data_IF_617577442611
#
_entry.id   IF_617577442611
#
_cell.length_a   1.000
_cell.length_b   1.000
_cell.length_c   1.000
_cell.angle_alpha   90.00
_cell.angle_beta   90.00
_cell.angle_gamma   90.00
#
_symmetry.space_group_name_H-M   'P 1'
#
loop_
_entity.id
_entity.type
_entity.pdbx_description
1 polymer ?
#
# COMPACT_ATOMS: atom_id res chain seq x y z
N UNK A 1 27.49 -6.02 2.83
CA UNK A 1 27.74 -5.93 4.16
C UNK A 1 28.35 -4.86 4.50
N UNK A 2 28.01 -4.08 5.19
CA UNK A 2 28.49 -2.68 5.60
C UNK A 2 29.68 -2.99 6.67
N UNK A 3 30.77 -2.18 6.18
CA UNK A 3 31.96 -2.69 6.67
C UNK A 3 32.19 -1.74 7.66
N UNK A 4 33.35 -2.09 9.24
CA UNK A 4 32.86 -1.56 10.12
C UNK A 4 33.74 -0.09 10.51
N UNK A 5 34.08 -0.06 9.38
CA UNK A 5 34.86 1.78 9.03
C UNK A 5 33.13 2.47 8.56
N UNK A 6 32.87 1.86 7.79
CA UNK A 6 31.21 2.61 7.42
C UNK A 6 30.26 2.98 8.65
N UNK A 7 30.30 1.95 9.25
CA UNK A 7 29.40 1.94 10.84
C UNK A 7 29.93 3.16 11.69
N UNK A 8 31.44 3.27 11.77
CA UNK A 8 32.07 4.25 12.48
C UNK A 8 31.97 5.59 12.11
N UNK A 9 31.97 5.70 10.87
CA UNK A 9 31.76 7.04 10.38
C UNK A 9 30.57 7.32 9.88
N UNK A 10 29.06 6.38 9.83
CA UNK A 10 28.45 6.69 10.03
C UNK A 10 27.80 7.35 11.70
N UNK A 11 28.22 6.36 12.79
CA UNK A 11 28.14 7.17 13.88
C UNK A 11 29.07 8.42 14.15
N UNK A 12 29.60 8.54 13.50
CA UNK A 12 30.61 9.95 13.76
C UNK A 12 29.91 11.02 12.93
N UNK A 13 29.47 10.65 11.78
CA UNK A 13 28.25 11.72 11.36
C UNK A 13 27.25 12.24 11.59
N UNK A 14 26.26 11.26 12.44
CA UNK A 14 25.08 11.08 13.17
C UNK A 14 25.25 12.09 14.59
N UNK A 15 26.39 11.87 14.96
CA UNK A 15 26.93 12.87 16.62
C UNK A 15 27.02 14.41 15.32
N UNK A 16 27.25 14.38 14.71
CA UNK A 16 27.53 15.96 14.17
C UNK A 16 25.83 16.38 13.45
N UNK A 17 25.22 15.96 12.65
CA UNK A 17 24.14 15.58 12.75
C UNK A 17 22.83 16.25 13.39
N UNK A 18 22.75 17.41 13.64
CA UNK A 18 21.89 18.37 14.82
C UNK A 18 20.33 18.18 13.79
N UNK A 19 19.85 18.11 12.53
CA UNK A 19 18.89 17.98 11.88
C UNK A 19 18.73 19.17 11.52
N UNK A 20 17.39 19.86 10.70
CA UNK A 20 17.05 21.12 10.08
C UNK A 20 17.56 22.16 10.98
N UNK A 21 18.42 22.97 11.12
CA UNK A 21 18.50 24.43 12.07
C UNK A 21 17.48 25.35 11.41
N UNK A 22 16.95 25.48 10.46
CA UNK A 22 16.43 26.24 9.78
C UNK A 22 14.56 26.37 9.72
N UNK A 23 14.03 27.02 9.72
CA UNK A 23 12.68 26.86 9.24
C UNK A 23 12.21 26.72 8.32
N UNK A 24 12.58 26.54 7.23
CA UNK A 24 12.54 26.06 6.21
C UNK A 24 12.74 24.34 5.88
N UNK A 25 14.22 24.51 6.66
CA UNK A 25 14.49 23.54 6.82
C UNK A 25 13.69 22.30 7.57
N UNK A 26 13.07 22.68 8.76
CA UNK A 26 11.96 22.60 9.18
C UNK A 26 10.62 21.91 8.80
N UNK A 27 10.28 22.60 8.30
CA UNK A 27 9.03 22.58 7.53
C UNK A 27 9.41 21.61 6.11
N UNK A 28 10.45 21.07 5.68
CA UNK A 28 10.94 20.59 4.62
C UNK A 28 10.90 18.87 5.25
N UNK A 29 11.47 18.73 6.40
CA UNK A 29 11.36 17.80 7.72
C UNK A 29 10.11 17.30 7.66
N UNK A 30 9.13 18.23 8.31
CA UNK A 30 7.48 18.07 8.54
C UNK A 30 6.98 17.68 7.10
N UNK A 31 7.42 17.99 6.11
CA UNK A 31 6.52 17.88 5.15
C UNK A 31 6.80 16.29 4.27
N UNK A 32 8.36 16.15 4.79
CA UNK A 32 8.58 14.82 4.35
C UNK A 32 8.02 13.57 5.31
N UNK A 33 8.07 13.99 6.86
CA UNK A 33 7.44 13.32 7.57
C UNK A 33 5.53 12.68 7.05
N UNK A 34 5.18 13.74 6.99
CA UNK A 34 3.89 13.87 6.40
C UNK A 34 3.68 13.00 4.80
N UNK A 35 4.73 13.11 3.94
CA UNK A 35 5.05 12.17 2.99
C UNK A 35 5.00 10.41 2.93
N UNK A 36 5.23 10.56 4.39
CA UNK A 36 5.41 9.29 4.97
C UNK A 36 4.59 8.84 5.68
N UNK A 37 2.77 9.58 5.27
CA UNK A 37 1.47 8.94 6.51
C UNK A 37 1.59 7.71 6.15
N UNK A 38 1.67 6.62 5.22
CA UNK A 38 1.93 5.37 5.25
C UNK A 38 2.66 4.58 6.95
N UNK A 39 3.77 5.16 7.36
CA UNK A 39 3.97 5.13 8.95
C UNK A 39 3.64 5.87 9.96
N UNK A 40 2.54 6.73 9.54
CA UNK A 40 1.92 6.87 10.93
C UNK A 40 0.89 5.82 11.93
N UNK A 41 0.85 5.99 13.19
CA UNK A 41 0.21 5.18 13.73
C UNK A 41 -0.98 5.18 13.99
N UNK A 42 -1.50 6.13 13.81
CA UNK A 42 -2.51 7.33 14.00
C UNK A 42 -3.64 6.65 12.47
N UNK A 43 -5.47 6.63 12.92
CA UNK A 43 -5.85 6.68 11.81
C UNK A 43 -5.84 7.71 11.03
N UNK A 44 -5.97 7.88 9.77
CA UNK A 44 -5.48 9.16 9.32
C UNK A 44 -7.42 9.45 8.57
N UNK A 45 -7.67 10.35 9.57
CA UNK A 45 -8.83 10.78 9.75
C UNK A 45 -9.85 11.11 8.06
N UNK A 46 -9.21 11.63 7.39
CA UNK A 46 -8.90 12.30 5.99
C UNK A 46 -9.59 11.42 5.17
N UNK A 47 -9.31 9.55 5.42
CA UNK A 47 -8.75 8.88 4.38
C UNK A 47 -9.61 7.75 4.80
N UNK A 48 -9.56 7.48 6.17
CA UNK A 48 -10.46 6.35 6.72
C UNK A 48 -11.05 6.38 7.75
N UNK A 49 -11.91 5.57 8.41
CA UNK A 49 -12.91 5.66 9.04
C UNK A 49 -12.75 5.16 10.55
N UNK A 50 -13.13 6.45 11.77
CA UNK A 50 -12.46 5.80 12.95
C UNK A 50 -13.17 4.85 13.86
N UNK A 51 -14.69 4.47 13.75
CA UNK A 51 -15.42 4.10 13.73
C UNK A 51 -15.05 2.63 13.61
N UNK A 52 -14.51 2.42 11.84
CA UNK A 52 -13.59 0.93 11.47
C UNK A 52 -12.89 0.47 12.42
N UNK A 53 -11.96 1.20 12.60
CA UNK A 53 -10.54 1.31 13.44
C UNK A 53 -11.08 0.63 14.54
N UNK A 54 -11.91 1.14 15.29
CA UNK A 54 -12.07 1.34 16.64
C UNK A 54 -13.32 -0.37 16.50
N UNK A 55 -13.88 -0.52 15.86
CA UNK A 55 -14.68 -1.52 15.75
C UNK A 55 -13.49 -2.60 15.70
N UNK A 56 -12.71 -2.98 14.67
CA UNK A 56 -11.80 -3.83 14.29
C UNK A 56 -10.77 -4.06 15.14
N UNK A 57 -10.46 -2.81 16.06
CA UNK A 57 -9.23 -3.10 17.30
C UNK A 57 -10.42 -3.68 18.38
N UNK A 58 -11.62 -3.68 18.65
CA UNK A 58 -11.84 -4.05 19.40
C UNK A 58 -11.95 -5.83 18.98
N UNK A 59 -12.32 -6.26 17.89
CA UNK A 59 -12.56 -7.45 17.23
C UNK A 59 -11.22 -8.03 17.88
N UNK A 60 -9.93 -7.85 17.38
CA UNK A 60 -8.85 -8.02 17.63
C UNK A 60 -8.69 -8.18 19.08
N UNK A 61 -8.90 -7.07 19.97
CA UNK A 61 -8.80 -7.14 21.27
C UNK A 61 -9.50 -8.52 22.17
N UNK A 62 -10.89 -8.78 21.70
CA UNK A 62 -11.86 -9.85 21.78
C UNK A 62 -11.00 -11.06 21.56
N UNK A 63 -10.57 -11.29 20.58
CA UNK A 63 -9.73 -12.54 20.34
C UNK A 63 -8.59 -13.17 21.08
N UNK A 64 -8.17 -12.11 21.88
CA UNK A 64 -6.81 -12.19 22.79
C UNK A 64 -7.34 -12.09 24.10
N UNK A 65 -7.30 -13.35 25.06
CA UNK A 65 -7.75 -12.99 26.26
C UNK A 65 -6.31 -12.29 27.12
N UNK A 66 -6.15 -11.07 26.96
CA UNK A 66 -4.66 -10.37 27.26
C UNK A 66 -4.74 -9.96 29.10
N UNK A 67 -4.41 -10.99 30.20
CA UNK A 67 -4.31 -10.43 31.61
C UNK A 67 -3.61 -9.37 32.13
N UNK A 68 -2.32 -9.28 30.99
CA UNK A 68 -1.37 -8.21 31.67
C UNK A 68 -1.33 -7.16 31.07
N UNK A 69 -1.22 -5.85 31.85
CA UNK A 69 -0.57 -4.48 30.56
C UNK A 69 0.15 -4.63 29.52
N UNK A 70 1.27 -5.58 29.47
CA UNK A 70 2.14 -5.59 28.67
C UNK A 70 1.28 -6.44 27.37
N UNK A 71 0.53 -7.45 28.21
CA UNK A 71 -0.50 -8.49 26.78
C UNK A 71 -1.03 -7.35 26.23
N UNK A 72 -1.97 -6.22 26.95
CA UNK A 72 -3.03 -5.84 26.36
C UNK A 72 -2.37 -4.04 25.41
N UNK A 73 -1.00 -4.09 25.86
CA UNK A 73 -0.57 -3.36 25.24
C UNK A 73 -0.11 -3.75 23.79
N UNK A 74 0.30 -4.66 23.51
CA UNK A 74 1.14 -5.56 22.92
C UNK A 74 0.06 -6.33 21.62
N UNK A 75 -1.42 -6.60 21.77
CA UNK A 75 -2.81 -6.38 21.66
C UNK A 75 -3.16 -5.39 20.58
N UNK A 76 -3.33 -4.63 21.46
CA UNK A 76 -3.47 -3.30 20.90
C UNK A 76 -2.37 -2.47 19.99
N UNK A 77 -1.28 -3.17 19.92
CA UNK A 77 -0.34 -2.50 18.97
C UNK A 77 -0.26 -3.77 17.77
N UNK A 78 -0.34 -4.91 17.89
CA UNK A 78 -0.67 -6.03 16.54
C UNK A 78 -2.10 -5.37 16.31
N UNK A 79 -3.47 -4.69 16.46
CA UNK A 79 -4.69 -4.30 15.78
C UNK A 79 -3.84 -2.87 14.79
N UNK A 80 -3.39 -2.05 15.45
CA UNK A 80 -2.50 -1.01 14.74
C UNK A 80 -1.78 -1.15 13.95
N UNK A 81 -1.04 -2.48 13.86
CA UNK A 81 -0.39 -3.19 12.74
C UNK A 81 -0.58 -3.91 11.64
N UNK A 82 -2.06 -4.38 11.73
CA UNK A 82 -2.42 -5.17 10.75
C UNK A 82 -3.89 -4.39 10.08
N UNK A 83 -4.00 -3.19 10.59
CA UNK A 83 -5.17 -2.08 10.21
C UNK A 83 -3.57 -1.19 9.17
N UNK A 84 -2.97 -1.22 10.02
CA UNK A 84 -1.98 -0.98 8.34
C UNK A 84 -1.42 -1.40 7.58
N UNK A 85 -1.51 -2.88 7.47
CA UNK A 85 -1.32 -4.01 6.11
C UNK A 85 -2.22 -3.87 5.34
N UNK A 86 -3.80 -3.59 6.33
CA UNK A 86 -5.11 -3.81 5.22
C UNK A 86 -5.10 -1.99 4.17
N UNK A 87 -4.65 -0.95 5.23
CA UNK A 87 -4.19 0.13 4.35
C UNK A 87 -3.52 0.37 2.80
N UNK A 88 -2.01 -0.69 3.35
CA UNK A 88 -0.94 -1.15 2.21
C UNK A 88 -1.69 -1.60 1.23
N UNK A 89 -2.53 -2.83 1.48
CA UNK A 89 -3.24 -3.80 0.28
C UNK A 89 -4.27 -2.72 -0.71
N UNK A 90 -4.96 -1.89 0.62
CA UNK A 90 -5.79 -0.65 0.08
C UNK A 90 -5.60 0.26 -1.47
N UNK A 91 -3.86 0.88 -0.92
CA UNK A 91 -3.08 1.60 -1.38
C UNK A 91 -2.65 1.03 -3.24
N UNK A 92 -1.92 -0.50 -2.58
CA UNK A 92 -1.86 -1.15 -4.00
C UNK A 92 -3.18 -1.37 -5.06
N UNK A 93 -4.10 -1.32 -4.37
CA UNK A 93 -5.14 -1.58 -5.16
C UNK A 93 -5.82 -0.04 -5.92
N UNK A 94 -5.59 1.03 -5.00
CA UNK A 94 -5.64 2.20 -5.48
C UNK A 94 -5.00 3.09 -6.53
N UNK A 95 -3.60 2.43 -6.79
CA UNK A 95 -2.86 2.77 -7.92
C UNK A 95 -2.70 2.02 -8.64
N UNK A 96 -3.41 0.55 -8.95
CA UNK A 96 -3.62 -0.17 -10.25
C UNK A 96 -4.95 0.85 -10.96
N UNK A 97 -6.19 0.96 -9.85
CA UNK A 97 -7.31 1.93 -10.27
C UNK A 97 -7.26 2.84 -11.04
N UNK A 98 -5.83 3.66 -10.17
CA UNK A 98 -5.98 5.33 -11.11
C UNK A 98 -5.18 4.63 -12.16
N UNK A 99 -4.53 3.86 -12.63
CA UNK A 99 -3.13 3.16 -13.82
C UNK A 99 -4.20 3.03 -14.90
N UNK A 100 -5.27 1.86 -14.33
CA UNK A 100 -6.06 1.46 -15.52
C UNK A 100 -7.09 2.88 -15.91
N UNK A 101 -7.47 3.47 -14.80
CA UNK A 101 -8.45 4.49 -15.23
C UNK A 101 -7.36 5.60 -16.56
N UNK A 102 -6.49 5.88 -16.04
CA UNK A 102 -5.63 6.57 -17.21
C UNK A 102 -5.28 5.71 -18.59
N UNK A 103 -5.20 4.32 -18.59
CA UNK A 103 -4.93 3.99 -19.82
C UNK A 103 -6.31 3.86 -20.73
N UNK A 104 -7.77 3.71 -19.87
CA UNK A 104 -8.68 3.57 -20.42
C UNK A 104 -8.87 5.42 -21.29
N UNK A 105 -8.62 6.57 -20.75
CA UNK A 105 -9.08 7.72 -20.89
C UNK A 105 -7.78 7.87 -22.03
N UNK A 106 -6.56 7.16 -22.18
CA UNK A 106 -5.76 7.39 -23.26
C UNK A 106 -6.08 6.59 -24.70
N UNK A 107 -6.84 5.61 -24.11
CA UNK A 107 -7.52 4.37 -25.46
C UNK A 107 -8.99 5.66 -26.10
N UNK A 108 -9.09 5.88 -25.23
CA UNK A 108 -10.68 7.03 -25.55
C UNK A 108 -10.24 7.97 -25.92
N UNK A 109 -9.35 8.60 -25.46
CA UNK A 109 -8.51 9.63 -27.07
C UNK A 109 -7.92 9.45 -28.11
N UNK A 110 -7.08 8.31 -27.88
CA UNK A 110 -6.47 7.77 -28.99
C UNK A 110 -7.81 6.89 -30.24
N UNK A 111 -8.78 6.66 -29.93
CA UNK A 111 -9.79 6.33 -30.96
C UNK A 111 -10.90 7.45 -31.54
N UNK A 112 -10.71 8.48 -30.64
CA UNK A 112 -11.52 9.60 -31.23
C UNK A 112 -10.63 10.45 -31.48
N UNK A 113 -9.44 10.09 -31.63
CA UNK A 113 -8.73 10.72 -32.99
C UNK A 113 -8.29 10.12 -34.39
N UNK A 114 -8.19 8.76 -34.14
CA UNK A 114 -8.27 7.85 -35.14
C UNK A 114 -9.18 7.72 -35.27
N UNK A 115 -10.46 7.88 -35.34
CA UNK A 115 -12.02 7.95 -35.46
C UNK A 115 -11.95 9.16 -36.88
N UNK A 116 -11.50 10.31 -36.65
CA UNK A 116 -11.88 11.40 -36.81
C UNK A 116 -10.96 12.00 -38.49
N UNK A 117 -9.64 11.02 -37.85
CA UNK A 117 -8.81 10.26 -39.46
C UNK A 117 -9.37 9.60 -40.52
N UNK A 118 -10.00 8.63 -39.88
CA UNK A 118 -10.71 7.33 -40.59
C UNK A 118 -12.08 7.99 -41.38
N UNK A 119 -12.69 8.98 -40.59
CA UNK A 119 -13.93 9.89 -40.99
C UNK A 119 -13.39 10.91 -42.41
N UNK A 120 -12.50 11.67 -42.14
CA UNK A 120 -11.71 12.26 -43.18
C UNK A 120 -11.49 11.37 -44.39
N UNK A 121 -11.02 9.61 -44.09
CA UNK A 121 -10.71 9.25 -45.46
C UNK A 121 -11.57 8.50 -46.30
N UNK A 122 -12.87 8.45 -44.85
CA UNK A 122 -14.20 7.92 -45.72
C UNK A 122 -15.06 8.56 -46.21
N UNK A 123 -14.84 10.00 -46.35
CA UNK A 123 -15.75 11.21 -47.18
C UNK A 123 -14.89 10.76 -48.54
N UNK A 124 -14.07 9.99 -48.75
CA UNK A 124 -13.24 10.03 -50.37
C UNK A 124 -13.44 8.07 -50.85
N UNK A 125 -14.24 7.17 -50.44
CA UNK A 125 -14.74 6.33 -51.32
C UNK A 125 -15.69 5.24 -50.16
N UNK A 126 -16.38 4.55 -50.89
CA UNK A 126 -16.82 3.46 -50.44
C UNK A 126 -17.79 2.71 -50.06
N UNK A 127 -19.33 2.24 -49.71
CA UNK A 127 -19.96 1.95 -48.43
C UNK A 127 -19.85 0.00 -48.94
N UNK A 128 -19.36 -0.83 -48.71
CA UNK A 128 -19.35 -2.00 -48.40
C UNK A 128 -18.50 -2.29 -47.57
N UNK A 129 -19.11 -3.32 -46.24
CA UNK A 129 -18.01 -3.70 -45.06
C UNK A 129 -19.16 -4.21 -43.92
N UNK A 130 -20.35 -5.00 -43.87
CA UNK A 130 -20.26 -5.59 -42.96
C UNK A 130 -19.21 -6.92 -42.60
N UNK A 131 -19.18 -6.98 -40.79
CA UNK A 131 -18.85 -8.17 -40.37
C UNK A 131 -17.69 -7.77 -39.44
N UNK A 132 -18.90 -8.89 -38.15
CA UNK A 132 -17.99 -9.27 -37.27
C UNK A 132 -18.13 -8.88 -35.71
N UNK A 133 -19.32 -9.61 -35.46
CA UNK A 133 -19.97 -9.32 -33.77
C UNK A 133 -19.20 -10.28 -32.90
N UNK A 134 -18.88 -11.30 -33.58
CA UNK A 134 -18.08 -12.80 -32.58
C UNK A 134 -17.24 -12.39 -32.15
N UNK A 135 -16.04 -11.58 -32.90
CA UNK A 135 -14.58 -11.51 -32.56
C UNK A 135 -14.42 -10.24 -31.15
N UNK A 136 -15.02 -9.63 -30.82
CA UNK A 136 -15.62 -8.24 -30.10
C UNK A 136 -15.39 -8.85 -28.96
N UNK A 137 -15.59 -10.65 -27.85
CA UNK A 137 -15.73 -10.70 -26.47
C UNK A 137 -14.86 -11.51 -26.30
N UNK A 138 -13.72 -11.87 -27.08
CA UNK A 138 -12.70 -12.68 -27.14
C UNK A 138 -11.15 -11.92 -27.01
N UNK A 139 -11.45 -10.60 -27.44
CA UNK A 139 -10.93 -9.25 -28.02
C UNK A 139 -10.88 -8.81 -26.15
N UNK A 140 -11.91 -8.65 -25.37
CA UNK A 140 -12.39 -7.82 -24.69
C UNK A 140 -11.49 -8.26 -22.87
N UNK A 141 -11.99 -10.09 -23.11
CA UNK A 141 -10.84 -10.54 -21.79
C UNK A 141 -8.94 -10.56 -21.80
N UNK A 142 -8.65 -10.55 -23.22
CA UNK A 142 -7.25 -10.87 -23.32
C UNK A 142 -6.74 -9.03 -23.29
N UNK A 143 -7.88 -7.90 -23.77
CA UNK A 143 -7.02 -6.65 -23.52
C UNK A 143 -7.66 -6.19 -21.98
N UNK A 144 -7.90 -6.74 -21.12
CA UNK A 144 -8.04 -6.53 -19.88
C UNK A 144 -6.71 -7.54 -18.92
N UNK A 145 -6.20 -8.63 -19.38
CA UNK A 145 -5.60 -8.96 -18.60
C UNK A 145 -4.20 -8.17 -19.40
N UNK A 146 -3.81 -7.61 -20.51
CA UNK A 146 -2.80 -6.78 -21.08
C UNK A 146 -2.87 -5.68 -20.41
N UNK A 147 -3.91 -5.34 -20.13
CA UNK A 147 -4.58 -3.67 -18.65
C UNK A 147 -3.70 -3.71 -17.75
N UNK A 148 -3.78 -4.76 -16.97
CA UNK A 148 -3.64 -4.98 -15.45
C UNK A 148 -1.86 -5.38 -15.92
N UNK A 149 -1.16 -6.12 -17.07
CA UNK A 149 0.32 -6.01 -17.23
C UNK A 149 0.95 -4.92 -17.35
N UNK A 150 0.43 -3.66 -17.93
CA UNK A 150 0.73 -2.36 -18.76
C UNK A 150 0.76 -1.65 -17.41
N UNK A 151 -0.37 -1.69 -16.49
CA UNK A 151 -0.75 -1.03 -15.58
C UNK A 151 0.68 -1.40 -14.20
N UNK A 152 1.17 -2.40 -14.46
CA UNK A 152 2.00 -2.98 -13.68
C UNK A 152 3.38 -2.31 -13.82
N UNK A 153 3.86 -2.49 -14.90
CA UNK A 153 4.97 -2.01 -15.99
C UNK A 153 5.27 -0.49 -15.94
N UNK A 154 4.07 0.05 -16.04
CA UNK A 154 3.47 1.62 -15.93
C UNK A 154 4.26 1.78 -14.20
N UNK A 155 3.53 1.66 -13.16
CA UNK A 155 4.09 1.46 -12.17
C UNK A 155 5.32 0.72 -11.70
N UNK A 156 6.08 -0.05 -11.75
CA UNK A 156 7.34 -0.08 -11.43
C UNK A 156 8.42 0.63 -12.22
N UNK A 157 8.12 1.54 -13.44
CA UNK A 157 8.95 2.32 -14.45
C UNK A 157 8.84 3.92 -13.86
N UNK A 158 7.57 4.07 -13.09
CA UNK A 158 7.84 5.24 -11.97
C UNK A 158 8.81 5.65 -11.68
N UNK A 159 9.82 6.85 -11.09
CA UNK A 159 10.49 6.82 -10.89
C UNK A 159 10.30 7.81 -9.36
N UNK A 160 9.65 7.71 -8.57
CA UNK A 160 9.23 7.02 -7.12
C UNK A 160 9.00 6.04 -6.93
N UNK A 161 8.83 4.97 -7.76
CA UNK A 161 9.04 3.49 -6.99
C UNK A 161 7.89 3.02 -5.80
N UNK A 162 6.66 3.90 -6.42
CA UNK A 162 5.68 3.15 -5.85
C UNK A 162 5.42 2.59 -4.34
N UNK A 163 5.51 0.89 -5.56
CA UNK A 163 5.00 -0.49 -5.51
C UNK A 163 6.25 -1.20 -4.45
N UNK A 164 7.57 -0.80 -4.66
CA UNK A 164 8.59 -1.13 -4.14
C UNK A 164 8.88 -0.60 -2.88
N UNK A 165 8.38 0.89 -2.75
CA UNK A 165 8.24 1.48 -1.58
C UNK A 165 7.15 1.03 -0.79
N UNK A 166 6.45 0.22 -1.47
CA UNK A 166 5.07 0.14 -0.13
C UNK A 166 5.28 -1.30 0.00
N UNK A 167 5.93 -2.34 -0.69
CA UNK A 167 6.39 -3.58 -0.87
C UNK A 167 7.71 -3.77 0.62
N UNK A 168 8.38 -2.65 0.63
CA UNK A 168 9.08 -2.84 2.09
C UNK A 168 8.19 -1.99 3.11
N UNK A 169 7.78 -1.47 3.08
CA UNK A 169 6.72 -1.05 3.99
C UNK A 169 5.62 -2.29 4.72
N UNK A 170 5.32 -2.90 4.18
CA UNK A 170 4.33 -4.09 4.18
C UNK A 170 5.66 -4.82 5.09
N UNK A 171 6.62 -5.55 4.22
CA UNK A 171 7.17 -6.42 4.67
C UNK A 171 8.21 -6.04 6.19
N UNK A 172 8.50 -4.33 6.54
CA UNK A 172 8.53 -3.92 7.52
C UNK A 172 7.29 -4.29 8.87
N UNK A 173 6.22 -3.76 8.26
CA UNK A 173 4.89 -4.20 8.77
C UNK A 173 4.49 -5.44 9.59
N UNK A 174 4.65 -6.65 8.50
CA UNK A 174 4.49 -8.01 8.74
C UNK A 174 5.34 -8.51 9.46
N UNK A 175 6.26 -8.24 9.39
CA UNK A 175 7.70 -8.65 10.74
C UNK A 175 7.50 -8.45 11.76
N UNK A 176 7.32 -6.67 12.17
CA UNK A 176 6.99 -6.50 13.55
C UNK A 176 5.28 -7.42 14.14
N UNK A 177 4.36 -7.39 13.18
CA UNK A 177 3.54 -8.35 13.01
C UNK A 177 3.46 -9.35 14.01
N UNK A 178 4.11 -9.90 13.43
CA UNK A 178 4.88 -11.30 13.20
C UNK A 178 5.81 -11.62 14.97
N UNK A 179 6.38 -10.64 14.82
CA UNK A 179 7.59 -10.24 15.90
C UNK A 179 6.29 -10.51 17.54
N UNK A 180 5.52 -9.75 17.71
CA UNK A 180 4.40 -9.52 18.16
C UNK A 180 3.49 -11.07 18.65
N UNK A 181 2.87 -11.92 17.25
CA UNK A 181 2.28 -12.66 17.51
C UNK A 181 3.21 -14.23 18.37
N UNK A 182 4.55 -13.77 17.84
CA UNK A 182 5.36 -15.14 18.61
C UNK A 182 5.54 -14.89 20.30
N UNK A 183 5.70 -13.29 20.95
CA UNK A 183 5.89 -12.77 22.15
C UNK A 183 4.95 -13.39 22.56
N UNK A 184 2.95 -12.71 22.16
CA UNK A 184 1.91 -13.15 22.78
C UNK A 184 1.98 -14.83 22.99
N UNK A 185 2.61 -15.43 21.77
CA UNK A 185 2.05 -16.98 22.04
C UNK A 185 3.42 -17.73 22.86
N UNK A 186 4.31 -17.16 23.06
CA UNK A 186 5.12 -17.34 24.28
C UNK A 186 4.59 -17.08 25.40
N UNK A 187 4.04 -15.85 25.72
CA UNK A 187 3.45 -15.60 27.29
C UNK A 187 2.16 -16.63 27.05
N UNK A 188 1.55 -17.41 26.43
CA UNK A 188 0.08 -18.25 26.47
C UNK A 188 0.81 -19.68 26.96
N UNK A 189 1.96 -19.81 26.37
CA UNK A 189 2.86 -21.39 26.85
C UNK A 189 3.31 -21.06 28.54
N UNK A 190 3.74 -19.99 28.72
CA UNK A 190 4.23 -19.79 30.62
C UNK A 190 2.93 -19.71 31.00
N UNK A 191 1.56 -19.77 30.51
CA UNK A 191 0.67 -19.69 31.70
C UNK A 191 -0.77 -20.98 31.24
N UNK A 192 0.36 -21.97 31.24
CA UNK A 192 -0.64 -23.40 30.98
C UNK A 192 -2.28 -23.56 32.20
N UNK A 193 -1.39 -23.04 33.50
CA UNK A 193 -2.11 -23.51 34.53
C UNK A 193 -3.04 -22.13 35.17
N UNK A 194 -3.29 -20.79 34.67
CA UNK A 194 -4.12 -20.12 34.59
C UNK A 194 -5.32 -19.86 33.64
N UNK A 195 -5.27 -21.13 32.76
CA UNK A 195 -6.40 -21.25 32.06
C UNK A 195 -7.24 -22.42 32.62
N UNK A 196 -6.76 -23.20 33.57
CA UNK A 196 -7.47 -24.51 33.89
C UNK A 196 -7.89 -23.84 34.90
N UNK A 197 -8.39 -22.88 35.55
CA UNK A 197 -8.66 -22.26 37.10
C UNK A 197 -10.53 -21.67 36.40
N UNK A 198 -10.80 -21.29 35.35
CA UNK A 198 -12.01 -20.13 34.89
C UNK A 198 -12.58 -21.52 34.27
N UNK A 199 -12.64 -22.79 34.15
CA UNK A 199 -13.56 -23.91 34.18
C UNK A 199 -14.38 -24.00 35.22
#
# INVERSE_FOLDING_TARGET
MTSFKQIEANRRNARLSTGPATDEGKRRSRQNAVRHRLTAETVIEALEDAEDYAAFEKAITGDYDAQTAVERELVLRLASLLWRLRRATAIESGLFKIQAKQLLQFRRRRRAYLGTEEDMRRQGNDPNGDLDAGSRLTADTANQSNAVTHSFLRLTNLPTYPLDRLSRYEATLWRQACQILLTLRFFDHRKPWARLRLR
#
